data_IF_874430229316
#
_entry.id   IF_874430229316
#
_cell.length_a   1.000
_cell.length_b   1.000
_cell.length_c   1.000
_cell.angle_alpha   90.00
_cell.angle_beta   90.00
_cell.angle_gamma   90.00
#
_symmetry.space_group_name_H-M   'P 1'
#
loop_
_entity.id
_entity.type
_entity.pdbx_description
1 polymer ?
#
# COMPACT_ATOMS: atom_id res chain seq x y z
N UNK A 1 -0.24 9.27 4.79
CA UNK A 1 0.70 8.08 4.40
C UNK A 1 1.25 7.93 2.75
N UNK A 2 2.05 7.62 2.46
CA UNK A 2 2.40 7.93 1.23
C UNK A 2 3.29 6.52 0.87
N UNK A 3 3.42 5.58 -0.33
CA UNK A 3 4.44 4.73 -0.52
C UNK A 3 5.87 4.91 -0.97
N UNK A 4 6.63 4.87 -0.72
CA UNK A 4 7.62 5.61 -0.37
C UNK A 4 8.72 4.72 -1.38
N UNK A 5 8.54 3.59 -1.48
CA UNK A 5 9.29 2.55 -2.34
C UNK A 5 8.70 1.82 -2.89
N UNK A 6 8.94 1.49 -4.38
CA UNK A 6 7.79 0.49 -5.18
C UNK A 6 8.09 -0.92 -4.49
N UNK A 7 7.15 -1.62 -4.64
CA UNK A 7 6.94 -2.66 -4.41
C UNK A 7 7.91 -3.87 -5.62
N UNK A 8 8.51 -5.37 -5.08
CA UNK A 8 8.75 -5.72 -6.25
C UNK A 8 8.06 -7.24 -6.26
N UNK A 9 8.05 -7.64 -7.16
CA UNK A 9 6.87 -8.91 -6.92
C UNK A 9 7.40 -10.01 -7.99
N UNK A 10 7.17 -11.52 -7.63
CA UNK A 10 7.12 -12.55 -8.55
C UNK A 10 5.99 -12.96 -9.06
N UNK A 11 5.96 -13.42 -10.32
CA UNK A 11 4.69 -14.08 -10.75
C UNK A 11 4.79 -15.56 -10.42
N UNK A 12 3.81 -16.35 -9.71
CA UNK A 12 3.17 -17.63 -9.53
C UNK A 12 3.25 -18.86 -10.41
N UNK A 13 3.04 -17.59 -12.05
CA UNK A 13 2.74 -18.38 -12.86
C UNK A 13 3.75 -18.84 -13.68
N UNK A 14 4.45 -17.82 -14.07
CA UNK A 14 6.11 -17.92 -14.98
C UNK A 14 6.96 -17.92 -14.38
N UNK A 15 7.07 -17.60 -13.03
CA UNK A 15 8.15 -17.07 -11.64
C UNK A 15 8.93 -15.60 -12.34
N UNK A 16 8.85 -15.02 -13.43
CA UNK A 16 9.51 -13.71 -13.78
C UNK A 16 9.42 -12.93 -12.39
N UNK A 17 10.13 -11.78 -12.51
CA UNK A 17 10.25 -10.93 -11.56
C UNK A 17 9.50 -9.94 -12.19
N UNK A 18 8.92 -8.77 -11.70
CA UNK A 18 7.99 -7.77 -11.74
C UNK A 18 7.95 -6.66 -11.13
N UNK A 19 7.78 -5.55 -11.38
CA UNK A 19 7.73 -4.08 -10.46
C UNK A 19 6.38 -3.58 -11.07
N UNK A 20 5.46 -2.86 -10.15
CA UNK A 20 4.61 -2.20 -9.95
C UNK A 20 4.65 -0.49 -9.32
N UNK A 21 4.96 0.50 -10.26
CA UNK A 21 5.15 1.93 -10.24
C UNK A 21 4.24 2.03 -9.07
N UNK A 22 4.33 3.18 -7.71
CA UNK A 22 3.38 2.90 -7.10
C UNK A 22 2.31 4.51 -7.64
N UNK A 23 2.68 4.52 -8.89
CA UNK A 23 1.09 5.81 -9.37
C UNK A 23 0.40 4.26 -10.50
N UNK A 24 0.41 3.28 -10.20
CA UNK A 24 0.07 2.21 -10.84
C UNK A 24 -1.56 2.12 -9.83
N UNK A 25 -1.42 2.41 -8.53
CA UNK A 25 -2.22 1.62 -7.75
C UNK A 25 -2.93 2.58 -7.07
N UNK A 26 -4.59 2.54 -7.74
CA UNK A 26 -5.21 3.13 -7.14
C UNK A 26 -5.65 3.22 -5.73
N UNK A 27 -5.14 4.60 -5.18
CA UNK A 27 -5.45 4.72 -3.56
C UNK A 27 -6.57 5.54 -3.29
N UNK A 28 -6.79 4.54 -2.00
CA UNK A 28 -8.28 5.58 -1.45
C UNK A 28 -7.72 5.32 -0.57
N UNK A 29 -9.02 6.39 0.92
CA UNK A 29 -8.57 7.16 1.63
C UNK A 29 -10.02 7.07 2.40
N UNK A 30 -9.95 6.63 3.48
CA UNK A 30 -10.84 6.52 4.59
C UNK A 30 -10.78 6.87 6.06
N UNK A 31 -11.67 7.84 6.83
CA UNK A 31 -11.62 8.10 7.98
C UNK A 31 -12.91 7.65 8.38
N UNK A 32 -12.62 7.36 9.80
CA UNK A 32 -13.65 7.24 10.62
C UNK A 32 -13.41 8.03 12.52
N UNK A 33 -14.25 7.84 13.05
CA UNK A 33 -14.25 8.98 14.13
C UNK A 33 -14.33 7.78 15.53
N UNK A 34 -12.88 7.79 16.17
CA UNK A 34 -12.65 7.17 17.49
C UNK A 34 -12.60 7.54 18.54
N UNK A 35 -12.65 6.59 19.87
CA UNK A 35 -11.56 7.56 21.18
C UNK A 35 -10.80 8.27 21.41
N UNK A 36 -9.72 8.41 20.54
CA UNK A 36 -8.38 9.41 20.76
C UNK A 36 -8.15 10.00 19.11
N UNK A 37 -9.26 10.52 18.54
CA UNK A 37 -9.48 10.88 17.16
C UNK A 37 -9.69 9.80 16.11
N UNK A 38 -9.37 10.40 14.66
CA UNK A 38 -9.91 9.67 14.11
C UNK A 38 -8.98 8.66 13.28
N UNK A 39 -9.54 7.55 13.10
CA UNK A 39 -8.81 6.09 12.45
C UNK A 39 -8.61 6.56 11.37
N UNK A 40 -7.94 6.94 10.21
CA UNK A 40 -7.54 7.35 9.15
C UNK A 40 -6.80 5.73 8.11
N UNK A 41 -7.41 5.26 7.41
CA UNK A 41 -7.25 3.92 6.47
C UNK A 41 -6.91 4.41 5.15
N UNK A 42 -5.55 3.74 4.62
CA UNK A 42 -5.28 3.96 3.24
C UNK A 42 -5.07 2.76 2.75
N UNK A 43 -5.93 2.87 1.84
CA UNK A 43 -5.68 1.47 0.84
C UNK A 43 -5.35 1.60 -0.43
N UNK A 44 -4.37 0.42 -1.04
CA UNK A 44 -3.74 0.84 -2.87
C UNK A 44 -4.20 -0.54 -3.07
N UNK A 45 -4.89 -0.42 -4.50
CA UNK A 45 -5.30 -1.17 -4.63
C UNK A 45 -4.72 -1.54 -6.23
N UNK A 46 -4.18 -2.42 -7.05
CA UNK A 46 -3.62 -2.95 -8.29
C UNK A 46 -4.49 -3.89 -8.60
N UNK A 47 -5.05 -3.78 -10.16
CA UNK A 47 -5.84 -4.69 -10.58
C UNK A 47 -5.05 -5.49 -11.92
N UNK A 48 -4.58 -5.98 -12.64
CA UNK A 48 -3.80 -6.19 -14.06
C UNK A 48 -3.20 -7.20 -14.16
N UNK A 49 -2.64 -7.40 -15.18
CA UNK A 49 -1.50 -8.82 -16.18
C UNK A 49 -0.05 -9.01 -15.61
N UNK A 50 0.13 -10.04 -15.23
CA UNK A 50 1.45 -10.23 -16.10
C UNK A 50 2.53 -9.83 -17.26
N UNK A 51 3.13 -8.83 -17.28
CA UNK A 51 4.02 -8.45 -18.34
C UNK A 51 5.01 -9.56 -18.80
N UNK A 52 4.79 -11.03 -18.55
CA UNK A 52 5.59 -12.09 -19.08
C UNK A 52 4.38 -12.86 -19.87
N UNK A 53 3.42 -13.34 -18.81
CA UNK A 53 2.48 -14.93 -19.27
C UNK A 53 1.07 -14.12 -19.01
N UNK A 54 0.71 -12.89 -18.54
CA UNK A 54 -0.79 -12.54 -19.00
C UNK A 54 -1.74 -13.36 -18.03
N UNK A 55 -0.92 -13.72 -16.80
CA UNK A 55 -1.60 -13.97 -15.52
C UNK A 55 -2.00 -12.41 -14.87
N UNK A 56 -3.48 -13.14 -14.33
CA UNK A 56 -4.24 -12.29 -13.57
C UNK A 56 -3.23 -11.98 -12.07
N UNK A 57 -3.43 -10.68 -11.79
CA UNK A 57 -2.80 -10.20 -10.62
C UNK A 57 -3.39 -9.05 -10.38
N UNK A 58 -3.79 -9.39 -8.77
CA UNK A 58 -4.96 -8.53 -7.69
C UNK A 58 -3.88 -8.31 -6.74
N UNK A 59 -3.60 -6.98 -6.46
CA UNK A 59 -2.76 -7.01 -5.17
C UNK A 59 -3.42 -5.49 -3.84
N UNK A 60 -3.58 -5.69 -3.12
CA UNK A 60 -4.10 -4.57 -2.21
C UNK A 60 -3.22 -4.58 -0.68
N UNK A 61 -3.11 -3.04 -0.81
CA UNK A 61 -2.13 -2.56 0.76
C UNK A 61 -3.37 -2.39 1.65
N UNK A 62 -3.26 -2.23 2.58
CA UNK A 62 -4.19 -1.44 3.50
C UNK A 62 -3.26 -1.30 4.88
N UNK A 63 -3.07 0.32 4.95
CA UNK A 63 -2.39 0.92 6.36
C UNK A 63 -3.18 1.68 7.39
N UNK A 64 -3.62 1.11 8.33
CA UNK A 64 -3.91 2.00 8.99
C UNK A 64 -3.27 3.24 10.91
N UNK A 65 -3.85 4.48 10.24
CA UNK A 65 -3.23 5.78 11.44
C UNK A 65 -4.15 5.60 12.17
N UNK A 66 -3.94 5.21 13.49
CA UNK A 66 -4.08 5.57 14.72
C UNK A 66 -3.41 5.44 16.06
N UNK A 67 -3.36 6.37 16.85
CA UNK A 67 -4.19 8.11 17.02
C UNK A 67 -3.51 8.82 15.39
N UNK A 68 -3.87 9.95 15.49
CA UNK A 68 -3.64 10.79 14.01
C UNK A 68 -1.60 10.56 14.53
N UNK A 69 -1.07 10.57 13.17
CA UNK A 69 0.36 10.62 13.19
C UNK A 69 0.81 8.99 13.32
N UNK A 70 0.34 8.07 13.89
CA UNK A 70 0.99 6.87 14.03
C UNK A 70 0.35 5.61 13.10
N UNK A 71 1.39 5.00 12.72
CA UNK A 71 0.55 3.54 11.85
C UNK A 71 0.12 2.86 13.05
N UNK A 72 -0.60 2.30 12.84
CA UNK A 72 -1.16 1.33 13.83
C UNK A 72 -1.21 -0.38 13.23
N UNK A 73 -1.44 -0.20 12.17
CA UNK A 73 -1.75 -1.81 11.55
C UNK A 73 -1.46 -1.52 9.94
N UNK A 74 -0.53 -2.66 9.50
CA UNK A 74 -0.77 -2.74 8.05
C UNK A 74 -1.06 -4.04 7.29
N UNK A 75 -1.47 -4.45 6.33
CA UNK A 75 -2.14 -5.62 6.27
C UNK A 75 -2.10 -5.61 4.14
N UNK A 76 -1.64 -6.98 3.51
CA UNK A 76 -1.91 -6.97 2.12
C UNK A 76 -2.38 -8.46 1.73
N UNK A 77 -2.71 -8.20 0.65
CA UNK A 77 -3.13 -8.99 0.09
C UNK A 77 -2.45 -9.56 -1.49
N UNK A 78 -2.52 -10.79 -2.34
CA UNK A 78 -1.82 -11.27 -2.91
C UNK A 78 -2.05 -12.20 -3.71
N UNK A 79 -2.83 -12.01 -4.71
CA UNK A 79 -3.24 -13.15 -5.79
C UNK A 79 -2.70 -12.95 -7.61
N UNK A 80 -2.01 -14.07 -7.41
CA UNK A 80 -1.46 -14.46 -9.18
C UNK A 80 0.12 -14.03 -8.72
N UNK A 81 0.66 -13.53 -7.43
CA UNK A 81 1.71 -13.07 -7.34
C UNK A 81 2.56 -13.44 -5.66
N UNK A 82 3.86 -13.09 -5.38
CA UNK A 82 4.00 -12.98 -4.28
C UNK A 82 5.38 -11.78 -4.06
N UNK A 83 5.12 -11.11 -2.67
CA UNK A 83 6.26 -10.06 -2.64
C UNK A 83 8.09 -11.07 -2.89
N UNK A 84 8.73 -10.13 -3.68
CA UNK A 84 10.11 -10.09 -3.38
C UNK A 84 10.83 -9.17 -2.85
N UNK A 85 10.25 -7.77 -2.22
CA UNK A 85 10.38 -7.33 -1.48
C UNK A 85 9.02 -5.47 -1.06
N UNK A 86 8.67 -5.86 -0.21
CA UNK A 86 7.69 -5.33 0.64
C UNK A 86 8.26 -3.41 0.28
N UNK A 87 6.58 -3.21 0.35
CA UNK A 87 6.92 -1.57 0.13
C UNK A 87 7.25 -0.92 1.37
N UNK A 88 7.52 0.12 1.57
CA UNK A 88 7.67 0.81 2.75
C UNK A 88 6.89 1.70 2.64
N UNK A 89 5.53 1.79 3.67
CA UNK A 89 4.76 3.05 3.38
C UNK A 89 5.64 4.18 5.30
N UNK A 90 5.37 5.52 4.72
CA UNK A 90 5.82 6.45 5.66
C UNK A 90 4.64 7.82 5.56
N UNK A 91 4.47 8.03 7.07
CA UNK A 91 3.67 8.80 7.66
C UNK A 91 4.14 10.20 6.95
N UNK A 92 4.30 10.72 5.71
CA UNK A 92 4.74 12.26 5.59
C UNK A 92 3.97 13.27 6.78
N UNK A 93 4.03 13.19 7.57
CA UNK A 93 3.54 14.66 8.59
C UNK A 93 3.70 15.67 7.56
N UNK A 94 2.52 16.10 6.51
CA UNK A 94 3.46 17.69 5.97
C UNK A 94 2.31 19.24 6.56
N UNK A 95 2.14 18.32 7.80
CA UNK A 95 1.54 19.11 9.42
C UNK A 95 2.17 19.52 10.65
N UNK A 96 3.49 18.86 10.93
CA UNK A 96 3.87 19.71 12.19
C UNK A 96 4.41 21.27 11.92
N UNK A 97 3.11 21.41 11.52
CA UNK A 97 2.88 23.47 12.14
C UNK A 97 3.46 23.47 13.71
N UNK A 98 4.69 23.77 13.88
CA UNK A 98 5.21 23.82 15.20
C UNK A 98 4.71 24.97 15.52
N UNK A 99 3.88 25.11 15.89
CA UNK A 99 3.23 26.46 16.68
C UNK A 99 4.09 26.51 17.81
N UNK A 100 5.03 27.31 17.84
CA UNK A 100 5.70 28.53 19.06
C UNK A 100 5.68 27.70 19.97
#
# INVERSE_FOLDING_TARGET
MLMKTPPEFKCKRCLKNFEIESDDFERNTYSYERNMGNETQYNWNYVGNCPHCMNDIEISFDAYEYPVGVLNFEDSELTGCEFISKPIFDIHDENFETDI
#
